data_IF_711526387316
#
_entry.id   IF_711526387316
#
_cell.length_a   1.000
_cell.length_b   1.000
_cell.length_c   1.000
_cell.angle_alpha   90.00
_cell.angle_beta   90.00
_cell.angle_gamma   90.00
#
_symmetry.space_group_name_H-M   'P 1'
#
loop_
_entity.id
_entity.type
_entity.pdbx_description
1 polymer ?
#
# COMPACT_ATOMS: atom_id res chain seq x y z
N UNK A 1 6.40 -13.55 -30.69
CA UNK A 1 8.02 -13.25 -29.78
C UNK A 1 8.98 -13.86 -29.85
N UNK A 2 10.47 -13.51 -30.16
CA UNK A 2 11.62 -14.25 -30.49
C UNK A 2 11.73 -15.01 -29.18
N UNK A 3 11.53 -16.21 -28.63
CA UNK A 3 11.84 -17.28 -27.25
C UNK A 3 12.90 -17.12 -27.05
N UNK A 4 14.09 -16.89 -28.07
CA UNK A 4 16.04 -16.63 -27.96
C UNK A 4 16.59 -16.00 -27.44
N UNK A 5 16.07 -14.70 -26.87
CA UNK A 5 16.94 -13.76 -25.79
C UNK A 5 16.48 -14.39 -24.32
N UNK A 6 18.14 -14.11 -24.20
CA UNK A 6 18.10 -14.49 -22.23
C UNK A 6 17.22 -13.49 -21.86
N UNK A 7 16.64 -13.41 -20.53
CA UNK A 7 16.12 -12.37 -19.95
C UNK A 7 16.60 -11.78 -19.10
N UNK A 8 16.89 -10.37 -19.33
CA UNK A 8 17.64 -9.50 -18.42
C UNK A 8 17.28 -10.10 -16.42
N UNK A 9 18.23 -9.82 -16.12
CA UNK A 9 18.42 -9.63 -14.33
C UNK A 9 17.41 -8.52 -13.95
N UNK A 10 16.02 -8.86 -12.88
CA UNK A 10 15.85 -7.49 -12.28
C UNK A 10 16.65 -7.08 -11.11
N UNK A 11 17.74 -5.75 -11.43
CA UNK A 11 17.59 -5.16 -10.01
C UNK A 11 16.61 -4.60 -9.41
N UNK A 12 15.97 -4.92 -8.16
CA UNK A 12 14.72 -4.17 -7.90
C UNK A 12 15.73 -3.76 -6.10
N UNK A 13 15.26 -2.03 -6.06
CA UNK A 13 15.90 -1.29 -4.87
C UNK A 13 14.55 -0.77 -4.45
N UNK A 14 14.68 -1.21 -2.83
CA UNK A 14 13.52 -0.65 -1.94
C UNK A 14 14.07 -0.63 -0.69
N UNK A 15 13.69 0.58 0.09
CA UNK A 15 14.01 1.15 1.22
C UNK A 15 13.74 -0.58 2.41
N UNK A 16 12.86 -0.65 2.68
CA UNK A 16 12.36 -2.09 3.35
C UNK A 16 11.57 -2.56 2.26
N UNK A 17 11.44 -4.22 2.81
CA UNK A 17 10.68 -4.67 1.99
C UNK A 17 9.44 -6.30 2.58
N UNK A 18 8.44 -6.51 1.94
CA UNK A 18 7.78 -7.78 2.70
C UNK A 18 8.68 -9.02 2.37
N UNK A 19 8.78 -9.97 3.04
CA UNK A 19 7.84 -9.97 4.91
C UNK A 19 9.09 -9.42 5.89
N UNK A 20 10.05 -8.71 5.86
CA UNK A 20 10.54 -7.79 6.73
C UNK A 20 9.93 -7.09 7.29
N UNK A 21 9.39 -6.39 6.38
CA UNK A 21 7.99 -4.97 6.80
C UNK A 21 6.94 -5.20 6.41
N UNK A 22 6.17 -4.32 6.84
CA UNK A 22 4.79 -4.59 6.46
C UNK A 22 4.17 -2.99 5.92
N UNK A 23 3.73 -2.81 4.91
CA UNK A 23 3.62 -2.08 4.20
C UNK A 23 3.12 -1.91 2.61
N UNK A 24 1.66 -1.08 2.08
CA UNK A 24 1.33 -1.46 0.95
C UNK A 24 2.84 -1.53 -0.04
N UNK A 25 3.24 -0.33 -0.47
CA UNK A 25 4.09 -0.64 -1.00
C UNK A 25 5.52 -1.39 -1.44
N UNK A 26 5.49 -1.68 -0.01
CA UNK A 26 6.80 -3.11 0.21
C UNK A 26 6.21 -4.28 -0.13
N UNK A 27 4.65 -4.74 0.46
CA UNK A 27 4.20 -5.65 -0.42
C UNK A 27 3.98 -5.82 -1.60
N UNK A 28 3.76 -4.59 -2.44
CA UNK A 28 3.67 -4.71 -3.76
C UNK A 28 4.82 -5.10 -4.63
N UNK A 29 6.12 -4.29 -3.85
CA UNK A 29 7.85 -4.88 -4.34
C UNK A 29 7.84 -6.26 -4.43
N UNK A 30 7.25 -7.12 -3.05
CA UNK A 30 7.84 -8.05 -3.08
C UNK A 30 6.49 -9.50 -4.25
N UNK A 31 5.27 -8.84 -4.22
CA UNK A 31 4.40 -9.54 -4.73
C UNK A 31 4.58 -9.50 -6.55
N UNK A 32 5.19 -8.35 -7.04
CA UNK A 32 5.56 -8.52 -8.44
C UNK A 32 7.01 -9.41 -7.92
N UNK A 33 8.07 -9.16 -7.43
CA UNK A 33 9.28 -9.41 -7.80
C UNK A 33 9.20 -11.07 -7.62
N UNK A 34 8.72 -11.75 -6.55
CA UNK A 34 7.96 -13.16 -6.88
C UNK A 34 7.30 -14.05 -8.28
N UNK A 35 6.98 -13.08 -8.71
CA UNK A 35 6.01 -13.67 -9.76
C UNK A 35 7.18 -13.43 -11.44
N UNK A 36 7.69 -12.13 -10.90
CA UNK A 36 8.91 -12.43 -12.18
C UNK A 36 10.01 -13.61 -12.07
N UNK A 37 9.91 -13.84 -11.09
CA UNK A 37 10.99 -14.96 -10.39
C UNK A 37 10.07 -16.68 -11.14
N UNK A 38 8.60 -16.55 -10.97
CA UNK A 38 7.89 -17.44 -11.40
C UNK A 38 8.03 -17.45 -13.48
N UNK A 39 8.39 -15.88 -13.58
CA UNK A 39 8.19 -16.16 -15.18
C UNK A 39 9.45 -16.39 -15.71
N UNK A 40 10.72 -16.94 -15.25
CA UNK A 40 11.77 -16.89 -15.59
C UNK A 40 12.90 -16.05 -15.19
N UNK A 41 13.13 -14.55 -14.39
CA UNK A 41 13.36 -13.59 -14.44
C UNK A 41 14.11 -14.08 -13.06
N UNK A 42 15.85 -13.85 -13.27
CA UNK A 42 16.50 -13.57 -12.09
C UNK A 42 15.86 -12.02 -11.28
N UNK A 43 15.93 -12.23 -10.09
CA UNK A 43 15.74 -10.96 -9.24
C UNK A 43 16.38 -11.16 -8.19
N UNK A 44 17.24 -9.58 -8.20
CA UNK A 44 18.03 -9.39 -7.08
C UNK A 44 17.44 -7.85 -6.59
N UNK A 45 17.26 -8.38 -5.37
CA UNK A 45 16.62 -6.77 -3.97
C UNK A 45 17.51 -6.50 -3.12
N UNK A 46 17.98 -5.34 -3.37
CA UNK A 46 18.56 -4.41 -2.28
C UNK A 46 17.46 -3.73 -1.35
N UNK A 47 17.55 -3.95 -0.60
CA UNK A 47 16.77 -3.52 0.22
C UNK A 47 17.45 -3.06 2.23
N UNK A 48 16.60 -2.67 3.08
CA UNK A 48 17.57 -2.22 4.30
C UNK A 48 17.42 -3.41 5.93
N UNK A 49 17.75 -3.81 6.42
CA UNK A 49 17.23 -4.37 7.46
C UNK A 49 16.41 -3.83 8.66
N UNK A 50 15.28 -4.57 9.05
CA UNK A 50 14.41 -3.78 9.92
C UNK A 50 15.18 -3.41 11.19
N UNK A 51 15.93 -4.70 11.46
CA UNK A 51 17.04 -5.04 12.89
C UNK A 51 18.02 -6.03 12.54
N UNK A 52 18.74 -5.89 13.43
CA UNK A 52 19.88 -6.50 13.07
C UNK A 52 19.93 -7.67 13.03
N UNK A 53 18.81 -8.50 13.78
CA UNK A 53 18.77 -10.35 13.59
C UNK A 53 18.54 -10.61 12.25
N UNK A 54 18.13 -9.58 11.16
CA UNK A 54 17.76 -10.25 9.98
C UNK A 54 19.51 -10.58 9.50
N UNK A 55 19.32 -11.46 8.35
CA UNK A 55 20.58 -12.21 7.52
C UNK A 55 20.84 -11.00 6.41
N UNK A 56 22.31 -11.14 5.97
CA UNK A 56 22.58 -10.10 5.08
C UNK A 56 21.78 -10.19 3.66
N UNK A 57 21.92 -11.56 3.53
CA UNK A 57 21.46 -12.45 2.45
C UNK A 57 20.84 -13.68 2.46
N UNK A 58 19.13 -13.53 2.06
CA UNK A 58 18.14 -14.93 1.95
C UNK A 58 17.79 -14.91 0.89
N UNK A 59 17.69 -15.80 0.51
CA UNK A 59 16.45 -16.34 -0.73
C UNK A 59 14.90 -16.42 -0.26
N UNK A 60 13.77 -15.67 -0.76
CA UNK A 60 12.73 -15.58 -0.37
C UNK A 60 11.89 -15.72 -1.59
N UNK A 61 10.87 -16.68 -2.27
CA UNK A 61 9.75 -16.71 -2.78
C UNK A 61 10.82 -16.56 -4.15
N UNK A 62 12.28 -17.51 -3.94
CA UNK A 62 12.64 -17.22 -5.54
C UNK A 62 13.77 -16.36 -5.58
N UNK A 63 13.38 -15.11 -4.72
CA UNK A 63 13.83 -13.41 -5.01
C UNK A 63 15.27 -13.31 -3.95
N UNK A 64 16.45 -13.14 -4.57
CA UNK A 64 17.54 -12.66 -3.72
C UNK A 64 17.44 -11.87 -3.25
N UNK A 65 17.52 -11.81 -1.67
CA UNK A 65 17.31 -10.58 -0.75
C UNK A 65 18.92 -10.19 -0.36
N UNK A 66 19.28 -9.10 -0.57
CA UNK A 66 20.70 -8.70 -0.18
C UNK A 66 20.32 -7.18 1.08
N UNK A 67 20.48 -7.76 2.19
CA UNK A 67 19.76 -6.25 2.74
C UNK A 67 21.35 -5.57 3.20
N UNK A 68 21.21 -4.47 3.53
CA UNK A 68 21.88 -3.70 3.56
C UNK A 68 21.96 -2.79 5.16
N UNK A 69 22.77 -2.53 5.70
CA UNK A 69 22.97 -2.09 7.19
C UNK A 69 21.51 -1.55 7.59
N UNK A 70 21.44 -1.41 8.99
CA UNK A 70 20.27 -0.82 9.45
C UNK A 70 20.54 0.90 9.95
N UNK A 71 18.91 1.24 10.60
CA UNK A 71 19.10 2.58 10.98
C UNK A 71 19.65 3.85 10.11
N UNK A 72 19.28 3.57 9.40
CA UNK A 72 19.31 4.66 8.04
C UNK A 72 19.00 6.41 8.72
N UNK A 73 17.80 6.71 9.23
CA UNK A 73 17.54 7.51 9.55
C UNK A 73 18.34 8.66 10.30
N UNK A 74 19.64 7.79 10.96
CA UNK A 74 20.72 8.47 11.95
C UNK A 74 22.18 8.52 10.96
N UNK A 75 22.45 7.83 9.76
CA UNK A 75 23.58 8.09 8.86
C UNK A 75 23.35 7.81 7.72
N UNK A 76 22.78 8.88 6.95
CA UNK A 76 22.96 8.38 5.47
C UNK A 76 23.90 8.57 4.27
N UNK A 77 25.29 8.82 5.30
CA UNK A 77 26.65 7.90 4.24
C UNK A 77 26.88 7.00 4.57
N UNK A 78 26.71 6.34 5.64
CA UNK A 78 26.65 4.71 5.81
C UNK A 78 26.08 4.30 4.81
N UNK A 79 24.72 4.20 4.52
CA UNK A 79 23.40 3.90 3.78
C UNK A 79 24.05 3.83 2.39
N UNK A 80 24.52 5.03 1.83
CA UNK A 80 25.02 5.55 0.42
C UNK A 80 26.57 4.78 0.21
N UNK A 81 27.19 4.41 1.16
CA UNK A 81 28.64 3.55 1.33
C UNK A 81 28.16 2.30 0.86
N UNK A 82 26.85 1.45 1.79
CA UNK A 82 26.47 -0.04 1.98
C UNK A 82 26.00 0.00 0.31
N UNK A 83 24.95 0.79 -0.09
CA UNK A 83 23.78 0.29 -1.44
C UNK A 83 25.08 0.53 -2.64
N UNK A 84 26.32 1.67 -2.39
CA UNK A 84 27.42 1.19 -3.54
C UNK A 84 28.05 0.30 -3.82
N UNK A 85 28.08 -0.35 -2.20
CA UNK A 85 28.94 -1.66 -2.53
C UNK A 85 28.39 -2.51 -2.59
N UNK A 86 27.04 -2.70 -2.16
CA UNK A 86 26.24 -3.96 -2.72
C UNK A 86 25.94 -3.55 -4.35
N UNK A 87 25.45 -2.42 -4.94
CA UNK A 87 25.11 -2.46 -6.44
C UNK A 87 27.11 -2.89 -7.29
N UNK A 88 28.00 -2.66 -6.48
CA UNK A 88 29.42 -3.07 -7.06
C UNK A 88 29.36 -4.71 -7.02
N UNK A 89 29.30 -5.27 -5.96
CA UNK A 89 29.27 -6.38 -5.94
C UNK A 89 28.40 -7.35 -6.94
N UNK A 90 27.27 -6.67 -7.09
CA UNK A 90 26.28 -7.99 -7.82
C UNK A 90 26.30 -7.53 -9.32
N UNK A 91 26.33 -5.69 -9.51
CA UNK A 91 26.48 -5.83 -11.17
C UNK A 91 27.64 -6.03 -11.54
N UNK A 92 27.21 -7.14 -12.39
CA UNK A 92 28.57 -8.03 -13.59
C UNK A 92 28.21 -7.62 -14.97
N UNK A 93 29.59 -6.82 -15.37
CA UNK A 93 29.57 -6.18 -16.67
C UNK A 93 29.81 -7.13 -17.84
N UNK A 94 28.67 -6.84 -18.48
CA UNK A 94 28.45 -7.58 -20.09
C UNK A 94 27.03 -8.49 -19.55
N UNK A 95 26.72 -8.57 -18.11
CA UNK A 95 25.09 -9.48 -18.07
C UNK A 95 23.95 -8.07 -18.37
N UNK A 96 22.91 -9.26 -19.12
CA UNK A 96 21.36 -7.89 -19.13
C UNK A 96 21.01 -7.75 -18.43
N UNK A 97 20.82 -6.51 -17.84
CA UNK A 97 20.17 -5.76 -16.50
C UNK A 97 19.10 -4.87 -16.73
N UNK A 98 17.92 -5.02 -16.15
CA UNK A 98 17.39 -3.44 -15.95
C UNK A 98 17.04 -3.55 -14.52
N UNK A 99 16.83 -2.25 -14.17
CA UNK A 99 16.60 -1.99 -12.91
C UNK A 99 15.03 -1.48 -12.09
N UNK A 100 14.62 -2.20 -11.32
CA UNK A 100 13.35 -1.77 -10.98
C UNK A 100 13.18 -0.98 -9.64
N UNK A 101 13.08 0.73 -9.47
CA UNK A 101 13.15 1.26 -8.82
C UNK A 101 12.06 1.39 -8.03
N UNK A 102 11.95 0.81 -6.47
CA UNK A 102 10.72 1.31 -5.48
C UNK A 102 11.14 2.85 -4.72
N UNK A 103 11.97 2.82 -4.55
CA UNK A 103 12.25 3.81 -3.04
C UNK A 103 13.03 4.58 -3.78
N UNK A 104 12.86 6.04 -3.72
CA UNK A 104 13.97 7.00 -4.31
C UNK A 104 15.00 7.21 -3.67
N UNK A 105 15.24 6.95 -2.29
CA UNK A 105 16.68 7.28 -1.73
C UNK A 105 17.90 5.91 -1.94
N UNK A 106 17.42 4.90 -2.06
CA UNK A 106 18.01 4.23 -2.22
C UNK A 106 18.40 3.98 -3.53
N UNK A 107 17.30 4.26 -4.69
CA UNK A 107 17.54 4.31 -6.21
C UNK A 107 18.89 5.76 -6.59
N UNK A 108 18.48 7.06 -5.62
CA UNK A 108 19.57 7.95 -5.45
C UNK A 108 20.82 7.57 -5.25
N UNK A 109 21.22 7.03 -4.54
CA UNK A 109 22.46 6.78 -3.81
C UNK A 109 22.93 5.04 -4.68
N UNK A 110 22.12 4.51 -5.56
CA UNK A 110 22.74 3.98 -6.95
C UNK A 110 22.67 5.10 -7.78
N UNK A 111 22.12 5.63 -8.10
CA UNK A 111 22.53 6.72 -9.28
C UNK A 111 24.57 6.71 -9.37
N UNK A 112 25.15 6.85 -7.93
CA UNK A 112 26.63 7.55 -7.95
C UNK A 112 27.31 6.09 -8.58
N UNK A 113 26.64 4.97 -8.90
CA UNK A 113 27.86 4.08 -9.40
C UNK A 113 27.95 3.89 -10.92
N UNK A 114 28.83 4.09 -11.23
CA UNK A 114 28.48 4.53 -12.76
C UNK A 114 28.19 3.11 -13.75
N UNK A 115 28.46 2.03 -13.46
CA UNK A 115 28.00 0.87 -14.06
C UNK A 115 26.03 0.88 -14.31
N UNK A 116 25.59 1.25 -13.08
CA UNK A 116 24.41 1.08 -13.01
C UNK A 116 23.76 2.73 -13.30
N UNK A 117 24.51 3.97 -13.69
CA UNK A 117 23.97 4.33 -14.70
C UNK A 117 23.32 4.08 -15.63
N UNK A 118 23.95 3.47 -16.46
CA UNK A 118 23.82 2.42 -17.57
C UNK A 118 22.88 1.85 -18.27
N UNK A 119 22.03 1.43 -17.16
CA UNK A 119 21.44 0.17 -16.73
C UNK A 119 19.75 1.01 -17.19
N UNK A 120 19.38 0.37 -18.09
CA UNK A 120 17.73 1.01 -17.84
C UNK A 120 17.07 0.55 -16.94
N UNK A 121 16.19 1.92 -16.43
CA UNK A 121 15.49 1.96 -15.44
C UNK A 121 13.81 2.16 -15.45
N UNK A 122 12.89 1.68 -14.59
CA UNK A 122 11.71 2.01 -14.36
C UNK A 122 11.72 2.82 -13.19
N UNK A 123 10.91 3.39 -13.14
CA UNK A 123 10.70 4.17 -11.46
C UNK A 123 9.00 4.16 -11.30
N UNK A 124 8.77 3.30 -9.89
CA UNK A 124 7.92 2.76 -9.59
C UNK A 124 6.94 4.16 -8.51
N UNK A 125 6.51 5.10 -8.84
CA UNK A 125 6.38 6.24 -7.75
C UNK A 125 4.92 5.39 -6.70
N UNK A 126 5.22 4.88 -5.41
CA UNK A 126 4.23 4.45 -4.71
C UNK A 126 3.12 5.80 -4.42
N UNK A 127 3.55 6.84 -3.46
CA UNK A 127 3.15 8.43 -3.13
C UNK A 127 4.42 9.12 -3.04
N UNK A 128 3.94 10.26 -2.78
CA UNK A 128 4.26 11.55 -2.86
C UNK A 128 5.31 11.88 -1.61
N UNK A 129 6.45 10.92 -1.14
CA UNK A 129 7.38 11.31 -0.24
C UNK A 129 7.06 12.41 0.69
N UNK A 130 7.40 13.37 -0.61
CA UNK A 130 7.46 14.53 -0.23
C UNK A 130 5.96 15.26 0.86
N UNK A 131 4.92 14.82 -0.07
CA UNK A 131 3.33 15.07 1.19
C UNK A 131 3.75 13.87 2.67
N UNK A 132 4.29 13.39 2.71
CA UNK A 132 3.58 12.44 3.85
C UNK A 132 4.73 12.61 4.65
N UNK A 133 5.98 13.11 4.20
CA UNK A 133 6.98 13.77 5.30
C UNK A 133 6.70 14.96 5.98
N UNK A 134 5.68 15.80 4.69
CA UNK A 134 4.98 17.40 5.53
C UNK A 134 4.38 17.27 6.33
N UNK A 135 3.19 15.90 5.84
CA UNK A 135 2.12 15.50 6.96
C UNK A 135 3.18 15.32 8.04
N UNK A 136 3.61 14.25 8.50
CA UNK A 136 4.83 14.22 9.47
C UNK A 136 5.77 14.71 10.42
N UNK A 137 6.14 15.60 9.31
CA UNK A 137 6.91 17.26 10.26
C UNK A 137 5.93 18.15 10.75
N UNK A 138 4.66 18.27 10.03
CA UNK A 138 4.19 19.52 10.79
C UNK A 138 3.31 19.28 12.05
N UNK A 139 2.95 17.86 12.28
CA UNK A 139 2.82 16.98 13.65
C UNK A 139 3.54 17.31 14.33
N UNK A 140 4.85 17.30 14.37
CA UNK A 140 6.12 16.88 15.24
C UNK A 140 6.35 18.45 15.66
N UNK A 141 6.14 19.36 15.08
CA UNK A 141 6.16 20.77 15.42
C UNK A 141 7.72 21.19 15.43
N UNK A 142 8.58 20.54 14.30
CA UNK A 142 10.05 20.66 13.92
C UNK A 142 10.22 22.50 13.31
N UNK A 143 10.89 23.11 14.10
CA UNK A 143 11.36 24.17 13.29
C UNK A 143 11.62 24.46 11.95
N UNK A 144 10.43 25.38 11.55
CA UNK A 144 10.26 25.73 9.70
C UNK A 144 12.03 25.40 9.18
N UNK A 145 12.64 26.20 9.17
CA UNK A 145 14.30 26.24 8.69
C UNK A 145 14.31 24.11 7.97
N UNK A 146 14.21 23.79 9.24
CA UNK A 146 14.90 22.22 9.17
C UNK A 146 13.93 21.62 8.53
N UNK A 147 12.44 21.94 8.24
CA UNK A 147 11.23 20.89 7.67
C UNK A 147 11.65 21.30 5.99
N UNK A 148 12.03 22.84 5.47
CA UNK A 148 12.28 23.20 4.37
C UNK A 148 13.32 22.47 3.74
N UNK A 149 14.60 22.57 4.68
CA UNK A 149 15.83 21.54 4.14
C UNK A 149 15.28 20.72 3.70
N UNK A 150 14.72 19.90 4.21
CA UNK A 150 14.78 18.10 4.70
C UNK A 150 14.16 18.04 3.42
N UNK A 151 12.58 19.00 2.93
CA UNK A 151 11.56 18.32 1.63
C UNK A 151 12.03 18.66 0.46
N UNK A 152 13.11 19.85 0.58
CA UNK A 152 13.89 20.01 -0.78
C UNK A 152 15.10 18.68 -1.18
N UNK A 153 15.87 18.29 0.14
CA UNK A 153 16.81 17.32 -0.29
C UNK A 153 15.30 16.41 -0.82
N UNK A 154 14.12 15.83 -0.12
CA UNK A 154 13.51 14.64 -1.20
C UNK A 154 13.39 14.70 -2.11
N UNK A 155 12.64 16.10 -2.40
CA UNK A 155 12.50 16.65 -3.90
C UNK A 155 13.60 15.92 -5.04
N UNK A 156 14.72 16.89 -4.27
CA UNK A 156 15.72 15.90 -5.37
C UNK A 156 16.47 14.75 -5.10
N UNK A 157 16.25 13.86 -4.44
CA UNK A 157 16.18 12.33 -4.50
C UNK A 157 14.97 11.76 -5.46
N UNK A 158 13.87 12.29 -5.26
CA UNK A 158 12.95 11.59 -6.18
C UNK A 158 13.20 12.07 -7.72
N UNK A 159 13.32 13.29 -8.32
CA UNK A 159 13.88 14.07 -9.12
C UNK A 159 15.00 13.15 -9.50
N UNK A 160 16.07 12.94 -8.97
CA UNK A 160 17.40 12.15 -9.40
C UNK A 160 16.67 11.14 -9.88
N UNK A 161 15.69 10.11 -9.37
CA UNK A 161 15.39 8.57 -9.78
C UNK A 161 14.56 8.97 -10.87
N UNK A 162 13.89 9.84 -11.23
CA UNK A 162 13.26 9.92 -12.34
C UNK A 162 13.57 10.12 -13.57
N UNK A 163 14.61 10.97 -13.26
CA UNK A 163 15.48 12.02 -14.56
C UNK A 163 16.08 11.10 -14.68
N UNK A 164 16.24 9.84 -14.36
CA UNK A 164 17.01 8.50 -14.81
C UNK A 164 16.72 8.08 -14.88
N UNK A 165 15.21 7.85 -15.44
CA UNK A 165 14.61 5.95 -15.78
C UNK A 165 14.09 6.64 -17.06
N UNK A 166 13.99 6.04 -17.95
CA UNK A 166 12.87 5.67 -19.09
C UNK A 166 11.57 5.70 -18.56
N UNK A 167 11.31 5.51 -18.09
CA UNK A 167 9.51 5.16 -17.55
C UNK A 167 9.23 5.16 -16.31
N UNK A 168 8.22 5.99 -15.79
CA UNK A 168 7.66 6.02 -14.49
C UNK A 168 6.19 5.35 -14.47
N UNK A 169 6.59 4.28 -13.19
CA UNK A 169 5.05 3.78 -12.83
C UNK A 169 4.21 5.02 -11.79
N UNK A 170 3.09 4.78 -12.15
CA UNK A 170 2.08 4.86 -11.07
C UNK A 170 0.83 4.28 -10.41
N UNK A 171 0.64 4.42 -9.27
CA UNK A 171 -0.57 3.39 -8.68
C UNK A 171 -2.00 4.02 -9.06
N UNK A 172 -1.98 5.27 -9.71
CA UNK A 172 -3.48 6.28 -9.61
C UNK A 172 -3.15 7.35 -10.83
N UNK A 173 -4.50 7.76 -11.42
CA UNK A 173 -4.45 8.79 -11.93
C UNK A 173 -3.88 10.27 -10.72
N UNK A 174 -4.25 9.76 -9.97
CA UNK A 174 -3.96 10.53 -8.59
C UNK A 174 -2.60 11.09 -8.18
N UNK A 175 -1.83 9.94 -8.40
CA UNK A 175 -0.55 9.62 -7.92
C UNK A 175 0.57 10.36 -9.09
N UNK A 176 -0.06 10.08 -10.40
CA UNK A 176 0.31 10.57 -11.45
C UNK A 176 -0.14 11.88 -11.45
N UNK A 177 -1.66 12.56 -11.09
CA UNK A 177 -1.12 14.08 -11.50
C UNK A 177 -0.01 14.95 -10.12
N UNK A 178 -0.42 14.48 -8.83
CA UNK A 178 0.91 15.06 -7.96
C UNK A 178 2.12 14.95 -8.41
N UNK A 179 3.04 14.10 -9.20
CA UNK A 179 3.90 14.29 -9.49
C UNK A 179 4.53 14.74 -10.57
N UNK A 180 2.91 15.10 -11.37
CA UNK A 180 3.40 16.10 -12.42
C UNK A 180 3.54 17.66 -11.91
N UNK A 181 2.53 17.85 -10.30
CA UNK A 181 2.70 18.78 -10.06
C UNK A 181 4.30 19.36 -9.17
N UNK A 182 4.93 18.21 -8.95
CA UNK A 182 6.03 18.44 -8.34
C UNK A 182 7.12 18.66 -9.71
N UNK A 183 6.96 17.99 -10.37
CA UNK A 183 7.72 17.70 -11.69
C UNK A 183 7.52 18.49 -13.28
N UNK A 184 7.46 19.52 -13.14
CA UNK A 184 6.96 19.79 -13.92
C UNK A 184 7.82 19.44 -15.71
N UNK A 185 8.78 19.16 -15.76
CA UNK A 185 10.06 19.14 -16.78
C UNK A 185 9.77 18.54 -17.28
N UNK A 186 10.61 18.12 -18.14
CA UNK A 186 10.97 16.74 -19.08
C UNK A 186 10.50 15.16 -18.54
N UNK A 187 9.59 15.09 -18.97
CA UNK A 187 8.53 13.90 -18.86
C UNK A 187 9.22 12.81 -19.75
N UNK A 188 9.53 11.25 -18.34
CA UNK A 188 9.63 10.32 -19.05
C UNK A 188 8.61 9.59 -19.66
N UNK A 189 8.77 8.48 -20.04
CA UNK A 189 7.29 7.55 -20.31
C UNK A 189 6.52 7.58 -19.19
N UNK A 190 5.05 7.63 -19.01
CA UNK A 190 4.42 7.25 -17.72
C UNK A 190 3.50 6.43 -18.52
N UNK A 191 3.32 5.66 -17.31
CA UNK A 191 2.13 4.23 -17.06
C UNK A 191 1.55 4.35 -15.73
N UNK A 192 0.18 4.08 -15.79
CA UNK A 192 -0.72 3.86 -14.68
C UNK A 192 -0.57 2.37 -14.44
N UNK A 193 -0.04 1.60 -13.41
CA UNK A 193 -0.30 0.08 -13.17
C UNK A 193 -0.74 0.01 -11.68
N UNK A 194 -2.23 -0.14 -11.43
CA UNK A 194 -2.54 -0.26 -10.37
C UNK A 194 -2.15 -1.02 -9.37
N UNK A 195 -1.96 -0.98 -7.88
CA UNK A 195 -1.41 -2.11 -7.45
C UNK A 195 -2.76 -3.47 -7.53
N UNK A 196 -2.33 -4.57 -6.76
CA UNK A 196 -3.01 -5.99 -7.10
C UNK A 196 -3.25 -6.62 -5.42
N UNK A 197 -4.34 -7.27 -5.62
CA UNK A 197 -4.45 -8.75 -4.38
C UNK A 197 -4.02 -9.69 -5.18
N UNK A 198 -4.21 -11.04 -4.34
CA UNK A 198 -4.13 -11.64 -4.50
C UNK A 198 -5.35 -12.52 -4.15
N UNK A 199 -5.86 -13.06 -5.66
CA UNK A 199 -7.36 -13.17 -5.88
C UNK A 199 -8.24 -14.43 -5.40
N UNK A 200 -7.09 -15.53 -5.42
CA UNK A 200 -7.27 -16.80 -4.75
C UNK A 200 -7.12 -16.91 -3.42
N UNK A 201 -6.24 -16.23 -2.57
CA UNK A 201 -6.26 -15.80 -1.21
C UNK A 201 -7.37 -14.98 -0.73
N UNK A 202 -7.50 -13.79 -1.20
CA UNK A 202 -9.00 -13.37 -0.86
C UNK A 202 -9.83 -13.21 -1.60
N UNK A 203 -10.69 -14.03 -1.27
CA UNK A 203 -12.58 -14.64 -1.62
C UNK A 203 -13.04 -14.48 -0.59
N UNK A 204 -14.38 -14.43 -1.56
CA UNK A 204 -15.76 -15.20 -0.85
C UNK A 204 -15.37 -16.32 -0.18
N UNK A 205 -15.44 -16.46 1.40
CA UNK A 205 -15.78 -17.89 1.99
C UNK A 205 -16.93 -18.73 1.52
N UNK A 206 -16.97 -20.20 1.43
CA UNK A 206 -18.33 -20.82 1.55
C UNK A 206 -18.27 -21.37 2.66
N UNK A 207 -17.38 -21.80 3.63
CA UNK A 207 -17.73 -22.09 5.08
C UNK A 207 -18.24 -21.48 6.02
N UNK A 208 -19.25 -21.02 5.86
CA UNK A 208 -20.32 -20.20 7.19
C UNK A 208 -20.21 -20.29 8.37
N UNK A 209 -19.21 -21.91 8.99
CA UNK A 209 -19.08 -22.31 10.67
C UNK A 209 -17.78 -21.55 10.48
N UNK A 210 -16.59 -20.90 9.35
CA UNK A 210 -15.37 -20.49 10.07
C UNK A 210 -15.74 -18.93 10.11
N UNK A 211 -16.58 -18.50 9.35
CA UNK A 211 -17.55 -17.06 9.70
C UNK A 211 -17.99 -16.93 10.36
N UNK A 212 -18.64 -17.82 11.03
CA UNK A 212 -19.61 -17.26 12.48
C UNK A 212 -18.26 -17.91 13.73
N UNK A 213 -17.30 -18.59 13.32
CA UNK A 213 -15.85 -18.63 14.54
C UNK A 213 -15.37 -17.34 14.51
N UNK A 214 -15.17 -16.85 13.08
CA UNK A 214 -14.20 -15.64 13.45
C UNK A 214 -15.00 -14.38 13.70
N UNK A 215 -16.18 -14.05 13.82
CA UNK A 215 -17.15 -13.53 14.38
C UNK A 215 -16.89 -13.36 15.27
N UNK A 216 -17.66 -14.66 16.48
CA UNK A 216 -17.39 -15.19 17.86
C UNK A 216 -15.63 -14.89 18.44
N UNK A 217 -14.92 -15.10 17.95
CA UNK A 217 -13.82 -14.44 18.30
C UNK A 217 -13.09 -13.31 18.41
N UNK A 218 -13.80 -12.38 17.54
CA UNK A 218 -14.15 -10.59 17.20
C UNK A 218 -15.02 -10.26 18.24
N UNK A 219 -15.89 -11.10 19.17
CA UNK A 219 -16.75 -10.55 19.65
C UNK A 219 -18.33 -9.84 18.96
N UNK A 220 -18.75 -10.12 17.95
CA UNK A 220 -19.37 -10.22 17.14
C UNK A 220 -20.55 -10.65 17.60
N UNK A 221 -21.89 -9.70 18.11
CA UNK A 221 -22.85 -10.56 18.59
C UNK A 221 -23.75 -10.60 17.94
N UNK A 222 -24.60 -11.74 17.45
CA UNK A 222 -25.71 -11.78 17.17
C UNK A 222 -26.54 -11.09 16.37
N UNK A 223 -27.03 -10.72 15.27
CA UNK A 223 -27.90 -9.85 14.87
C UNK A 223 -26.72 -8.45 14.58
N UNK A 224 -25.60 -8.66 14.68
CA UNK A 224 -24.52 -7.04 14.53
C UNK A 224 -24.08 -7.23 13.48
N UNK A 225 -24.05 -6.26 12.27
CA UNK A 225 -23.73 -5.72 11.49
C UNK A 225 -21.62 -5.49 12.09
N UNK A 226 -21.29 -6.63 11.13
CA UNK A 226 -19.55 -6.24 10.99
C UNK A 226 -18.62 -5.32 10.44
N UNK A 227 -18.35 -4.13 11.10
CA UNK A 227 -17.85 -3.10 10.10
C UNK A 227 -16.28 -3.14 9.93
N UNK A 228 -15.36 -3.53 8.92
CA UNK A 228 -13.52 -4.05 9.52
C UNK A 228 -13.08 -2.67 8.43
N UNK A 229 -12.17 -2.57 9.49
CA UNK A 229 -10.67 -1.40 8.99
C UNK A 229 -9.73 -1.89 9.50
N UNK A 230 -8.91 -1.98 8.10
CA UNK A 230 -7.09 -3.13 8.25
C UNK A 230 -5.82 -2.21 7.95
N UNK A 231 -6.25 -1.15 8.78
CA UNK A 231 -4.41 -0.07 8.41
C UNK A 231 -3.56 0.11 9.78
N UNK A 232 -2.38 0.99 8.79
CA UNK A 232 -1.52 1.89 9.80
C UNK A 232 -2.68 2.62 10.96
N UNK A 233 -2.24 2.70 12.26
CA UNK A 233 -2.55 3.54 13.25
C UNK A 233 -2.13 5.26 13.11
N UNK A 234 -1.98 5.42 12.21
CA UNK A 234 -1.09 6.64 11.76
C UNK A 234 -2.50 8.08 11.44
N UNK A 235 -1.90 9.38 11.53
CA UNK A 235 -3.14 10.28 11.43
C UNK A 235 -3.66 10.57 10.25
N UNK A 236 -2.74 10.50 9.01
CA UNK A 236 -3.84 10.76 8.01
C UNK A 236 -4.75 9.73 7.64
N UNK A 237 -4.74 8.10 8.28
CA UNK A 237 -5.44 7.12 8.26
C UNK A 237 -7.24 7.87 8.55
N UNK A 238 -7.52 8.51 9.27
CA UNK A 238 -8.72 9.22 9.83
C UNK A 238 -9.26 8.50 10.25
N UNK A 239 -8.63 7.25 10.98
CA UNK A 239 -9.40 6.69 12.27
C UNK A 239 -10.48 6.98 13.44
N UNK A 240 -9.60 8.33 13.52
CA UNK A 240 -10.21 9.41 14.83
C UNK A 240 -11.29 10.26 14.22
N UNK A 241 -11.72 10.50 13.04
CA UNK A 241 -12.77 10.51 12.07
C UNK A 241 -13.76 9.21 12.38
N UNK A 242 -12.96 8.32 11.68
CA UNK A 242 -14.20 6.88 11.79
C UNK A 242 -14.57 6.55 13.61
N UNK A 243 -13.87 6.94 14.42
CA UNK A 243 -14.42 6.62 16.39
C UNK A 243 -15.63 7.76 15.86
N UNK A 244 -15.42 8.98 15.91
CA UNK A 244 -16.02 10.37 15.80
C UNK A 244 -17.86 9.75 15.45
N UNK A 245 -17.56 9.25 13.94
CA UNK A 245 -18.91 8.68 13.44
C UNK A 245 -19.32 7.91 14.25
N UNK A 246 -18.73 6.47 14.68
CA UNK A 246 -19.06 5.72 15.52
C UNK A 246 -19.93 6.24 16.70
N UNK A 247 -19.07 7.19 17.23
CA UNK A 247 -19.77 7.58 18.36
C UNK A 247 -21.47 8.66 18.02
N UNK A 248 -20.97 9.45 16.96
CA UNK A 248 -22.50 10.09 16.46
C UNK A 248 -23.74 8.88 15.96
N UNK A 249 -23.06 7.92 15.84
CA UNK A 249 -24.28 6.98 15.34
C UNK A 249 -24.97 6.28 16.24
N UNK A 250 -23.72 6.09 17.64
CA UNK A 250 -24.69 5.25 18.59
C UNK A 250 -25.53 6.14 19.28
N UNK A 251 -25.05 7.63 19.50
CA UNK A 251 -26.14 8.40 20.71
C UNK A 251 -27.32 8.82 19.40
N UNK A 252 -27.16 9.13 18.24
CA UNK A 252 -28.38 9.20 17.42
C UNK A 252 -29.40 7.84 17.21
N UNK A 253 -29.32 6.72 17.29
CA UNK A 253 -29.47 5.71 16.58
C UNK A 253 -29.08 4.36 17.59
N UNK A 254 -29.43 4.10 18.84
CA UNK A 254 -29.00 3.83 19.59
C UNK A 254 -29.51 2.02 19.25
N UNK A 255 -30.80 2.16 18.51
CA UNK A 255 -31.28 1.08 17.96
C UNK A 255 -30.24 -0.11 17.09
N UNK A 256 -29.10 0.87 16.24
CA UNK A 256 -28.33 -0.02 15.32
C UNK A 256 -27.54 -0.65 15.75
N UNK A 257 -27.19 -1.83 15.33
CA UNK A 257 -26.65 -3.08 16.21
C UNK A 257 -25.57 -3.17 15.42
N UNK A 258 -24.05 -2.43 15.63
CA UNK A 258 -22.79 -2.97 15.12
C UNK A 258 -21.54 -2.91 16.01
N UNK A 259 -20.70 -3.84 14.77
CA UNK A 259 -19.06 -3.90 15.81
C UNK A 259 -18.24 -2.69 14.60
N UNK A 260 -17.25 -2.18 15.26
CA UNK A 260 -16.12 -1.95 14.57
C UNK A 260 -14.89 -2.40 14.57
N UNK A 261 -14.59 -3.35 14.14
CA UNK A 261 -12.86 -3.52 13.94
C UNK A 261 -12.08 -3.26 13.84
N UNK A 262 -11.06 -2.34 14.25
CA UNK A 262 -10.35 -1.41 14.21
C UNK A 262 -8.78 -2.53 13.94
N UNK A 263 -8.43 -3.05 12.39
CA UNK A 263 -7.05 -4.10 12.41
C UNK A 263 -5.92 -3.23 12.27
N UNK A 264 -4.56 -3.42 12.88
CA UNK A 264 -3.39 -2.55 12.48
C UNK A 264 -2.84 -2.17 14.09
N UNK A 265 -1.39 -1.46 13.86
CA UNK A 265 -0.81 -1.23 14.96
C UNK A 265 -0.14 0.38 14.08
N UNK A 266 0.46 1.16 15.38
CA UNK A 266 0.27 2.84 14.57
C UNK A 266 1.28 3.53 15.74
N UNK A 267 1.45 4.52 15.70
CA UNK A 267 1.60 5.36 16.82
C UNK A 267 0.38 6.27 17.62
N UNK A 268 -0.52 5.72 16.83
CA UNK A 268 -1.87 6.69 17.19
C UNK A 268 -2.75 5.20 18.49
N UNK A 269 -2.19 4.49 18.47
CA UNK A 269 -2.92 3.12 19.17
C UNK A 269 -3.39 3.92 20.51
N UNK A 270 -2.76 3.74 21.57
CA UNK A 270 -3.35 4.47 22.82
C UNK A 270 -4.32 5.90 22.89
N UNK A 271 -3.88 6.66 21.77
CA UNK A 271 -4.89 7.64 21.70
C UNK A 271 -5.98 7.46 21.15
N UNK A 272 -6.44 6.65 20.15
CA UNK A 272 -7.43 6.10 19.17
C UNK A 272 -8.53 5.09 20.35
N UNK A 273 -7.73 4.25 20.99
CA UNK A 273 -8.35 3.67 22.08
C UNK A 273 -9.17 4.22 23.45
N UNK A 274 -8.11 5.42 23.96
CA UNK A 274 -8.53 6.60 24.89
C UNK A 274 -9.64 7.40 23.96
N UNK A 275 -9.82 8.01 22.82
CA UNK A 275 -11.13 8.22 22.43
C UNK A 275 -12.10 7.61 22.36
N UNK A 276 -11.89 6.17 22.13
CA UNK A 276 -13.11 5.35 21.69
C UNK A 276 -13.84 4.92 23.43
N UNK A 277 -12.62 5.32 24.26
CA UNK A 277 -12.80 4.33 26.05
C UNK A 277 -14.17 6.07 26.16
N UNK A 278 -13.58 7.39 25.90
CA UNK A 278 -13.70 8.66 26.25
C UNK A 278 -15.64 8.83 25.70
N UNK A 279 -15.77 8.12 24.59
CA UNK A 279 -16.97 8.30 23.35
C UNK A 279 -17.76 7.48 23.85
N UNK A 280 -17.42 5.99 25.22
CA UNK A 280 -18.68 5.25 25.36
C UNK A 280 -18.64 3.96 24.40
N UNK A 281 -17.58 4.07 23.39
CA UNK A 281 -17.70 2.74 22.61
C UNK A 281 -17.15 1.57 22.95
N UNK A 282 -17.14 0.98 23.95
CA UNK A 282 -15.60 -0.29 24.37
C UNK A 282 -16.62 -1.44 24.16
N UNK A 283 -18.00 -1.78 24.16
CA UNK A 283 -18.94 -2.22 23.39
C UNK A 283 -19.08 -2.12 22.06
N UNK A 284 -19.01 -0.97 21.16
CA UNK A 284 -19.02 -1.18 19.51
C UNK A 284 -18.22 -0.93 19.11
N UNK A 285 -16.43 -0.77 19.70
CA UNK A 285 -15.19 -0.95 19.16
C UNK A 285 -14.61 -2.21 19.50
N UNK A 286 -13.90 -2.78 18.37
CA UNK A 286 -12.69 -3.84 19.07
C UNK A 286 -11.54 -3.62 17.92
N UNK A 287 -10.60 -3.11 19.18
CA UNK A 287 -8.86 -2.91 18.10
C UNK A 287 -7.51 -4.29 18.54
N UNK A 288 -7.83 -5.12 17.77
CA UNK A 288 -7.40 -6.37 16.96
C UNK A 288 -6.37 -6.62 16.98
N UNK A 289 -5.49 -4.94 16.68
CA UNK A 289 -3.82 -5.53 17.09
C UNK A 289 -3.40 -5.61 15.38
N UNK A 290 -1.96 -6.18 15.16
CA UNK A 290 -1.46 -6.06 14.03
C UNK A 290 -2.49 -7.70 13.76
N UNK A 291 -2.95 -7.71 12.68
CA UNK A 291 -3.45 -9.40 12.23
C UNK A 291 -2.55 -10.36 11.33
N UNK A 292 -1.77 -10.86 11.65
CA UNK A 292 -0.99 -11.62 10.45
C UNK A 292 -1.78 -12.17 8.89
N UNK A 293 -0.86 -11.84 8.18
CA UNK A 293 -1.47 -12.24 6.92
C UNK A 293 -2.51 -13.39 6.24
N UNK A 294 -2.09 -14.47 6.95
CA UNK A 294 -2.75 -15.53 7.17
C UNK A 294 -3.76 -15.68 7.45
N UNK A 295 -4.39 -15.01 8.08
CA UNK A 295 -5.84 -14.66 8.67
C UNK A 295 -6.72 -13.32 8.54
N UNK A 296 -6.02 -12.62 7.72
CA UNK A 296 -6.54 -11.71 6.92
C UNK A 296 -7.66 -11.93 5.87
N UNK A 297 -7.68 -12.62 5.47
CA UNK A 297 -8.23 -13.02 4.24
C UNK A 297 -10.41 -13.70 5.23
N UNK A 298 -9.50 -14.26 6.33
CA UNK A 298 -11.02 -14.69 7.22
C UNK A 298 -11.34 -13.32 7.87
N UNK A 299 -10.88 -12.28 8.23
CA UNK A 299 -11.73 -10.70 8.71
C UNK A 299 -12.07 -10.24 7.80
N UNK A 300 -12.26 -10.38 6.34
CA UNK A 300 -12.25 -9.82 5.13
C UNK A 300 -13.42 -10.57 4.68
N UNK A 301 -13.82 -11.97 5.06
CA UNK A 301 -15.10 -12.83 4.64
C UNK A 301 -15.71 -12.78 5.83
N UNK A 302 -15.54 -12.45 6.96
CA UNK A 302 -16.28 -12.75 8.13
C UNK A 302 -17.04 -11.25 8.01
N UNK A 303 -16.66 -10.12 7.70
CA UNK A 303 -16.93 -8.59 7.64
C UNK A 303 -18.22 -8.44 7.15
N UNK A 304 -19.52 -7.33 7.02
CA UNK A 304 -20.03 -6.83 5.82
C UNK A 304 -19.78 -5.86 5.58
N UNK A 305 -18.84 -5.03 5.68
CA UNK A 305 -18.44 -3.74 5.32
C UNK A 305 -17.05 -3.67 5.36
N UNK A 306 -15.94 -2.94 4.73
CA UNK A 306 -14.83 -2.62 5.03
C UNK A 306 -14.90 -0.83 4.92
N UNK A 307 -14.25 -0.44 5.78
CA UNK A 307 -14.26 1.11 6.11
C UNK A 307 -12.70 1.62 5.49
N UNK A 308 -12.23 2.34 4.22
CA UNK A 308 -11.30 3.25 3.93
C UNK A 308 -11.70 4.63 4.54
N UNK A 309 -11.04 5.09 5.74
CA UNK A 309 -11.45 6.23 6.01
C UNK A 309 -10.62 7.10 5.99
N UNK A 310 -9.69 7.39 5.16
CA UNK A 310 -8.67 7.91 4.56
C UNK A 310 -8.90 9.31 4.36
N UNK A 311 -7.88 10.08 5.58
CA UNK A 311 -8.45 11.61 5.60
C UNK A 311 -7.39 12.46 4.22
N UNK A 312 -5.86 11.69 4.18
CA UNK A 312 -4.66 12.49 3.38
C UNK A 312 -4.02 11.30 2.64
N UNK A 313 -3.76 11.67 1.31
CA UNK A 313 -2.75 10.90 0.74
C UNK A 313 -3.03 8.91 0.44
N UNK A 314 -4.07 8.96 -0.27
CA UNK A 314 -4.13 7.31 -0.33
C UNK A 314 -3.74 7.28 -2.11
N UNK A 315 -2.18 6.70 -2.07
CA UNK A 315 -1.58 6.34 -3.40
C UNK A 315 -2.72 5.58 -4.66
N UNK A 316 -3.18 4.23 -3.27
CA UNK A 316 -4.27 3.52 -4.41
C UNK A 316 -4.83 2.50 -3.06
N UNK A 317 -4.23 2.57 -1.60
CA UNK A 317 -5.66 0.95 -1.12
C UNK A 317 -5.53 -0.60 -1.43
N UNK A 318 -4.28 -0.46 -1.05
CA UNK A 318 -3.99 -2.31 -1.39
C UNK A 318 -5.00 -2.91 -0.50
N UNK A 319 -5.69 -2.37 0.89
CA UNK A 319 -6.48 -3.17 1.41
C UNK A 319 -8.56 -3.03 0.78
N UNK A 320 -8.05 -2.06 0.53
CA UNK A 320 -9.57 -1.84 -0.49
C UNK A 320 -9.53 -2.93 -1.84
N UNK A 321 -8.51 -3.28 -2.40
CA UNK A 321 -8.73 -4.39 -3.22
C UNK A 321 -8.92 -5.89 -2.79
N UNK A 322 -7.98 -5.85 -1.95
CA UNK A 322 -8.21 -6.93 -0.78
C UNK A 322 -9.84 -7.34 -0.56
N UNK A 323 -10.21 -6.66 0.08
CA UNK A 323 -11.81 -6.42 0.61
C UNK A 323 -12.80 -6.51 -0.28
N UNK A 324 -12.52 -5.85 -1.91
CA UNK A 324 -13.08 -6.46 -2.92
C UNK A 324 -13.42 -8.03 -3.69
N UNK A 325 -12.05 -8.21 -3.68
CA UNK A 325 -11.40 -9.02 -3.90
C UNK A 325 -12.24 -10.53 -2.99
N UNK A 326 -12.47 -10.30 -1.50
CA UNK A 326 -13.17 -10.79 -0.79
C UNK A 326 -14.50 -11.13 -1.29
N UNK A 327 -15.26 -10.19 -2.15
CA UNK A 327 -16.83 -10.23 -2.54
C UNK A 327 -17.19 -9.06 -1.34
N UNK A 328 -16.00 -8.08 -0.58
CA UNK A 328 -16.57 -6.93 0.65
C UNK A 328 -16.92 -5.90 0.07
N UNK A 329 -18.27 -5.48 0.21
CA UNK A 329 -18.40 -3.88 -0.31
C UNK A 329 -17.53 -2.71 0.73
N UNK A 330 -17.12 -1.98 0.06
CA UNK A 330 -15.82 -0.56 0.73
C UNK A 330 -16.98 0.48 0.80
N UNK A 331 -16.65 0.92 1.89
CA UNK A 331 -17.04 2.63 1.97
C UNK A 331 -15.94 3.43 2.39
N UNK A 332 -14.93 4.05 0.89
CA UNK A 332 -13.99 4.60 0.91
C UNK A 332 -14.44 6.32 0.90
N UNK A 333 -13.03 7.52 1.94
CA UNK A 333 -12.95 8.67 1.65
C UNK A 333 -13.21 9.15 0.12
N UNK A 334 -13.42 10.31 -0.54
CA UNK A 334 -13.18 10.53 -2.03
C UNK A 334 -11.82 11.75 -1.88
N UNK A 335 -10.92 10.43 -1.12
CA UNK A 335 -9.37 10.68 -1.16
C UNK A 335 -8.50 10.14 -2.18
N UNK A 336 -7.51 10.48 -3.11
CA UNK A 336 -6.52 9.66 -3.65
C UNK A 336 -7.08 8.66 -4.49
N UNK A 337 -6.22 7.62 -4.43
CA UNK A 337 -6.84 6.25 -5.34
C UNK A 337 -7.93 5.56 -4.82
N UNK A 338 -8.27 5.68 -3.89
CA UNK A 338 -9.63 5.33 -3.46
C UNK A 338 -11.01 5.59 -4.57
N UNK A 339 -11.04 7.08 -4.77
CA UNK A 339 -12.14 7.51 -5.89
C UNK A 339 -11.90 6.37 -7.14
N UNK A 340 -10.64 5.67 -7.54
CA UNK A 340 -10.17 5.50 -8.59
C UNK A 340 -11.02 4.22 -8.78
N UNK A 341 -10.82 3.37 -7.83
CA UNK A 341 -11.27 1.88 -7.36
C UNK A 341 -12.63 1.85 -7.09
N UNK A 342 -13.32 2.69 -6.40
CA UNK A 342 -14.69 2.37 -5.80
C UNK A 342 -15.99 3.48 -6.95
N UNK A 343 -15.44 4.01 -7.36
CA UNK A 343 -16.22 5.29 -8.20
C UNK A 343 -16.64 4.26 -9.38
N UNK A 344 -15.63 3.52 -10.47
CA UNK A 344 -16.32 3.06 -11.32
C UNK A 344 -17.15 1.70 -10.96
N UNK A 345 -17.34 1.09 -9.77
CA UNK A 345 -18.05 -0.07 -9.31
C UNK A 345 -19.62 0.22 -8.95
N UNK A 346 -19.34 1.86 -8.00
CA UNK A 346 -20.86 2.51 -7.50
C UNK A 346 -20.49 3.79 -6.64
N UNK A 347 -20.77 4.53 -7.13
CA UNK A 347 -20.79 6.05 -6.40
C UNK A 347 -21.44 5.91 -4.90
N UNK A 348 -21.97 4.80 -4.71
CA UNK A 348 -22.92 4.90 -3.18
C UNK A 348 -21.95 4.12 -2.33
N UNK A 349 -20.68 4.06 -2.51
CA UNK A 349 -19.43 3.31 -1.98
C UNK A 349 -18.66 4.51 -2.03
N UNK A 350 -18.52 5.75 -2.38
CA UNK A 350 -18.03 6.69 -1.56
C UNK A 350 -18.81 7.74 -0.76
N UNK A 351 -17.58 8.06 0.85
CA UNK A 351 -18.34 9.05 1.56
C UNK A 351 -18.51 10.09 0.72
N UNK A 352 -19.85 10.77 0.83
CA UNK A 352 -19.48 12.50 0.51
C UNK A 352 -18.42 13.46 0.76
N UNK A 353 -17.82 13.36 1.79
CA UNK A 353 -16.23 14.09 2.25
C UNK A 353 -15.62 13.00 3.19
N UNK A 354 -14.76 13.73 3.72
CA UNK A 354 -13.46 12.69 4.38
C UNK A 354 -13.56 13.17 5.77
N UNK A 355 -14.97 13.48 6.34
CA UNK A 355 -15.02 13.77 7.98
C UNK A 355 -16.10 12.98 8.54
N UNK A 356 -15.79 13.07 9.64
CA UNK A 356 -17.07 12.44 10.64
C UNK A 356 -18.50 12.24 10.47
N UNK A 357 -18.89 13.26 10.22
CA UNK A 357 -20.67 13.37 9.61
C UNK A 357 -20.72 12.70 8.19
N UNK A 358 -19.87 12.63 7.71
CA UNK A 358 -20.15 12.21 6.09
C UNK A 358 -19.85 10.78 6.25
N UNK A 359 -19.22 9.80 6.93
CA UNK A 359 -18.92 8.88 7.57
C UNK A 359 -20.22 8.27 8.23
N UNK A 360 -20.28 9.37 9.28
CA UNK A 360 -21.89 8.59 10.13
C UNK A 360 -23.11 8.08 8.97
N UNK A 361 -23.10 9.04 8.87
CA UNK A 361 -24.70 9.68 7.54
C UNK A 361 -24.52 8.52 6.67
N UNK A 362 -23.48 8.12 6.16
CA UNK A 362 -23.54 6.90 5.08
C UNK A 362 -23.26 5.45 5.90
N UNK A 363 -22.63 5.46 7.18
CA UNK A 363 -23.04 3.94 7.64
C UNK A 363 -23.72 3.91 8.28
N UNK A 364 -24.68 4.86 8.95
CA UNK A 364 -25.89 4.41 9.21
C UNK A 364 -27.46 4.26 7.95
N UNK A 365 -26.83 4.84 6.70
CA UNK A 365 -27.78 4.42 6.15
C UNK A 365 -27.61 2.88 5.57
N UNK A 366 -26.68 2.66 5.31
CA UNK A 366 -25.95 1.05 5.16
C UNK A 366 -26.58 0.42 6.56
N UNK A 367 -26.68 0.73 7.64
CA UNK A 367 -27.32 0.14 8.86
C UNK A 367 -28.46 -0.02 8.53
N UNK A 368 -29.22 0.89 8.26
CA UNK A 368 -30.66 1.01 7.85
C UNK A 368 -31.42 -0.21 6.86
N UNK A 369 -30.59 0.21 5.49
CA UNK A 369 -30.52 -0.40 4.20
C UNK A 369 -29.06 -1.88 4.03
N UNK A 370 -29.20 -2.46 4.39
CA UNK A 370 -27.49 -3.36 3.85
C UNK A 370 -28.01 -3.87 2.94
N UNK A 371 -29.07 -4.62 2.62
CA UNK A 371 -29.15 -5.14 0.70
C UNK A 371 -29.31 -4.32 0.22
N UNK A 372 -29.23 -2.72 0.32
CA UNK A 372 -28.79 -2.49 -1.05
C UNK A 372 -27.53 -2.05 -0.86
N UNK A 373 -26.22 -2.75 -0.14
CA UNK A 373 -25.21 -2.60 -0.24
C UNK A 373 -24.66 -3.89 -0.60
N UNK A 374 -25.16 -5.18 -0.14
CA UNK A 374 -24.98 -6.47 -0.33
C UNK A 374 -25.20 -6.53 -1.80
N UNK A 375 -26.40 -6.11 -2.79
CA UNK A 375 -26.10 -6.90 -3.85
C UNK A 375 -24.91 -5.99 -4.77
N UNK A 376 -23.82 -5.04 -4.30
CA UNK A 376 -23.04 -5.03 -4.58
C UNK A 376 -21.59 -6.00 -4.91
N UNK A 377 -21.89 -6.67 -3.54
CA UNK A 377 -20.95 -7.97 -3.73
C UNK A 377 -20.23 -8.47 -4.89
N UNK A 378 -20.76 -8.91 -5.31
CA UNK A 378 -20.76 -9.72 -7.04
C UNK A 378 -19.85 -8.71 -7.75
N UNK A 379 -20.32 -7.31 -8.17
CA UNK A 379 -19.80 -6.43 -8.57
C UNK A 379 -18.17 -5.68 -8.36
N UNK A 380 -18.28 -5.66 -6.84
CA UNK A 380 -16.96 -5.65 -5.95
C UNK A 380 -15.96 -7.08 -6.20
N UNK A 381 -16.44 -7.76 -6.43
CA UNK A 381 -15.55 -9.19 -6.73
C UNK A 381 -15.27 -9.44 -8.10
N UNK A 382 -15.70 -9.38 -9.08
CA UNK A 382 -15.45 -8.69 -10.53
C UNK A 382 -14.90 -7.86 -11.11
N UNK A 383 -14.85 -6.66 -10.73
CA UNK A 383 -13.99 -5.69 -10.66
C UNK A 383 -12.70 -5.88 -10.49
N UNK A 384 -12.44 -6.22 -9.05
CA UNK A 384 -11.40 -7.32 -8.50
C UNK A 384 -10.50 -8.01 -9.45
N UNK A 385 -11.42 -8.89 -9.48
CA UNK A 385 -10.57 -9.71 -10.74
C UNK A 385 -10.10 -9.36 -11.92
N UNK A 386 -10.65 -8.18 -12.53
CA UNK A 386 -10.74 -7.88 -13.85
C UNK A 386 -9.67 -7.07 -13.79
N UNK A 387 -9.23 -6.19 -13.20
CA UNK A 387 -8.58 -5.10 -12.79
C UNK A 387 -6.86 -5.19 -11.53
N UNK A 388 -7.10 -6.16 -10.86
CA UNK A 388 -6.42 -5.75 -9.29
C UNK A 388 -6.17 -7.33 -9.13
N UNK A 389 -5.97 -8.31 -10.25
CA UNK A 389 -5.22 -9.47 -9.87
C UNK A 389 -3.71 -8.99 -9.75
N UNK A 390 -2.94 -9.62 -8.44
CA UNK A 390 -1.02 -9.52 -8.88
C UNK A 390 -0.59 -9.84 -10.30
N UNK A 391 -1.47 -11.08 -10.50
CA UNK A 391 -1.01 -11.37 -12.32
C UNK A 391 -0.96 -10.78 -13.53
N UNK A 392 -2.50 -10.15 -13.43
CA UNK A 392 -2.54 -9.00 -14.32
C UNK A 392 -1.82 -7.51 -14.17
N UNK A 393 -1.45 -7.04 -12.87
CA UNK A 393 -0.57 -6.22 -12.28
C UNK A 393 1.21 -6.44 -13.05
N UNK A 394 1.17 -7.44 -12.65
CA UNK A 394 2.49 -8.08 -13.11
C UNK A 394 2.92 -8.49 -14.76
N UNK A 395 1.65 -8.81 -15.28
CA UNK A 395 1.97 -8.53 -16.92
C UNK A 395 2.27 -7.25 -17.42
N UNK A 396 1.59 -6.04 -16.84
CA UNK A 396 2.41 -5.05 -17.40
C UNK A 396 3.35 -4.48 -17.04
N UNK A 397 3.64 -4.15 -15.69
CA UNK A 397 5.14 -4.40 -15.11
C UNK A 397 5.87 -5.19 -16.13
N UNK A 398 5.68 -6.40 -16.42
CA UNK A 398 6.68 -6.78 -17.53
C UNK A 398 6.70 -6.50 -18.68
N UNK A 399 5.58 -6.13 -19.26
CA UNK A 399 5.56 -5.48 -20.51
C UNK A 399 6.56 -4.45 -20.93
N UNK A 400 6.61 -3.19 -19.56
CA UNK A 400 6.93 -1.86 -19.20
C UNK A 400 8.73 -2.12 -19.40
N UNK A 401 9.55 -3.32 -18.25
CA UNK A 401 10.37 -3.70 -17.82
C UNK A 401 11.07 -4.14 -19.25
N UNK A 402 10.16 -4.91 -19.99
CA UNK A 402 10.68 -5.48 -21.43
C UNK A 402 10.99 -4.61 -22.24
N UNK A 403 10.03 -3.53 -22.50
CA UNK A 403 10.10 -2.04 -23.41
C UNK A 403 11.46 -1.18 -23.14
N UNK A 404 11.57 -1.68 -21.89
CA UNK A 404 12.03 -0.64 -21.57
C UNK A 404 13.97 -0.56 -21.51
N UNK A 405 14.03 -2.29 -21.60
CA UNK A 405 14.85 -2.90 -21.82
C UNK A 405 15.55 -3.19 -23.16
N UNK A 406 14.57 -3.43 -24.29
CA UNK A 406 14.44 -3.83 -25.31
C UNK A 406 14.76 -2.38 -26.44
N UNK A 407 14.76 -1.29 -25.67
CA UNK A 407 14.67 0.30 -26.38
C UNK A 407 16.12 0.56 -26.21
N UNK A 408 17.33 -0.62 -26.01
CA UNK A 408 18.84 -0.16 -25.92
C UNK A 408 19.25 0.45 -27.22
#
# INVERSE_FOLDING_TARGET
MDSSKAKPTILSLQYLCYPDATGGAWKLTHEINKRMVKRGYRVVLITCKPSQDFPDHEIIDGVEFYRIAFAISKDPIRLWRAVQKKIKQHLIEGEPWVAHVHNPLVGAFALTVKPYRKIPKVYHFHSSWYDEEKINLTEIHQGRIKLYGRLKIICWLEWACYRYSKSVLFLSEYTRKRFIEYFPFKKPRMRIIPGGADTTKFCPSENTNEVSEMRNKLGIPEGHKFLLTVRRLEARMGLDNLITAAAEIVHRSPELKFKLVIAGKGSLNDKLKSQATLSGLDDHIHFSGFVPDDLLPMYYAAADIFIMPTTFIEGFGIATVEALSSGLPVFGTPVGGTTEILGPIDKRLLFRDADAKSMAEKIEWFLKNPDQVFSLKSNCREEALKKYSWDLVTDRVEEELDLVWGNK
#
